data_IF_572272962841
#
_entry.id   IF_572272962841
#
_cell.length_a   1.000
_cell.length_b   1.000
_cell.length_c   1.000
_cell.angle_alpha   90.00
_cell.angle_beta   90.00
_cell.angle_gamma   90.00
#
_symmetry.space_group_name_H-M   'P 1'
#
loop_
_entity.id
_entity.type
_entity.pdbx_description
1 polymer ?
#
# COMPACT_ATOMS: atom_id res chain seq x y z
N UNK A 1 35.30 15.25 17.79
CA UNK A 1 34.89 14.68 18.62
C UNK A 1 34.14 15.45 20.26
N UNK A 2 33.44 15.43 20.76
CA UNK A 2 32.68 15.84 21.62
C UNK A 2 33.10 14.73 22.96
N UNK A 3 33.49 15.62 23.83
CA UNK A 3 34.51 14.57 24.96
C UNK A 3 33.22 14.61 26.21
N UNK A 4 32.57 13.32 26.63
CA UNK A 4 31.55 13.28 27.64
C UNK A 4 31.64 13.90 28.87
N UNK A 5 30.58 14.44 29.65
CA UNK A 5 30.62 15.11 30.76
C UNK A 5 30.41 13.92 32.14
N UNK A 6 31.14 13.84 33.12
CA UNK A 6 30.37 13.24 34.24
C UNK A 6 29.08 13.45 34.70
N UNK A 7 28.68 11.91 34.57
CA UNK A 7 27.05 12.67 35.06
C UNK A 7 26.96 12.68 36.52
N UNK A 8 28.02 12.80 37.74
CA UNK A 8 27.73 12.99 38.78
C UNK A 8 28.03 14.74 38.85
N UNK A 9 29.22 14.87 38.32
CA UNK A 9 29.82 16.20 38.97
C UNK A 9 30.01 17.27 37.51
N UNK A 10 29.51 17.27 36.30
CA UNK A 10 29.34 17.67 35.13
C UNK A 10 30.76 17.95 34.40
N UNK A 11 31.59 17.69 35.10
CA UNK A 11 32.98 18.41 34.83
C UNK A 11 33.60 17.39 33.23
N UNK A 12 34.29 17.56 32.70
CA UNK A 12 34.68 16.67 31.41
C UNK A 12 35.35 15.75 31.72
N UNK A 13 35.22 14.38 31.18
CA UNK A 13 35.80 13.23 31.79
C UNK A 13 37.52 13.17 30.64
N UNK A 14 38.39 12.86 31.26
CA UNK A 14 39.62 12.34 30.39
C UNK A 14 39.73 11.05 30.10
N UNK A 15 40.77 10.72 28.97
CA UNK A 15 40.65 9.42 28.53
C UNK A 15 41.19 8.66 29.24
N UNK A 16 40.72 7.58 28.80
CA UNK A 16 41.35 6.43 29.80
C UNK A 16 41.77 4.83 29.21
N UNK A 17 42.32 4.73 28.26
CA UNK A 17 42.47 3.51 27.51
C UNK A 17 40.82 3.38 26.48
N UNK A 18 40.87 1.79 25.92
CA UNK A 18 40.18 0.97 25.35
C UNK A 18 39.82 0.20 25.81
N UNK A 19 38.23 -0.01 25.34
CA UNK A 19 37.90 -1.08 25.82
C UNK A 19 38.30 -2.79 25.06
N UNK A 20 37.92 -3.79 25.54
CA UNK A 20 38.61 -4.93 24.51
C UNK A 20 37.82 -4.62 22.97
N UNK A 21 37.10 -4.10 23.14
CA UNK A 21 35.88 -3.68 21.61
C UNK A 21 36.61 -2.88 20.97
N UNK A 22 37.41 -2.29 21.50
CA UNK A 22 38.21 -0.90 20.90
C UNK A 22 37.42 0.31 20.95
N UNK A 23 36.52 0.62 22.08
CA UNK A 23 36.23 1.55 22.01
C UNK A 23 36.95 2.86 23.49
N UNK A 24 36.53 3.65 23.27
CA UNK A 24 37.27 4.71 23.87
C UNK A 24 36.58 4.34 25.20
N UNK A 25 37.51 4.58 26.15
CA UNK A 25 37.00 4.79 27.94
C UNK A 25 37.14 6.46 28.41
N UNK A 26 36.74 6.86 29.48
CA UNK A 26 36.47 7.95 29.38
C UNK A 26 36.77 7.86 31.45
N UNK A 27 37.56 8.45 31.87
CA UNK A 27 37.31 8.49 33.57
C UNK A 27 37.50 10.49 34.27
N UNK A 28 36.33 10.31 34.78
CA UNK A 28 36.36 11.48 35.81
C UNK A 28 37.27 11.15 37.38
N UNK A 29 38.39 11.37 37.10
CA UNK A 29 39.07 11.51 38.20
C UNK A 29 39.18 12.09 39.82
N UNK A 30 37.71 12.50 39.86
CA UNK A 30 37.41 13.11 41.26
C UNK A 30 36.52 12.27 41.29
N UNK A 31 35.56 11.70 40.60
CA UNK A 31 34.27 11.16 41.08
C UNK A 31 34.61 9.27 40.90
N UNK A 32 36.10 9.14 40.68
CA UNK A 32 36.04 7.88 40.30
C UNK A 32 35.24 7.07 39.14
N UNK A 33 34.52 7.47 38.50
CA UNK A 33 33.66 7.25 37.57
C UNK A 33 34.38 6.73 36.26
N UNK A 34 34.09 5.81 35.36
CA UNK A 34 34.40 5.39 34.24
C UNK A 34 33.20 5.03 33.40
N UNK A 35 33.86 5.87 31.83
CA UNK A 35 32.43 5.45 31.21
C UNK A 35 32.97 5.02 29.78
N UNK A 36 32.51 4.29 28.90
CA UNK A 36 33.14 3.83 27.59
C UNK A 36 31.95 4.56 26.66
N UNK A 37 32.98 4.89 25.33
CA UNK A 37 31.52 5.49 24.39
C UNK A 37 31.34 4.72 23.62
N UNK A 38 30.14 4.31 23.76
CA UNK A 38 29.20 3.60 22.61
C UNK A 38 29.66 4.14 21.48
N UNK A 39 30.06 2.94 20.16
CA UNK A 39 30.23 3.54 18.73
C UNK A 39 28.87 3.28 18.49
N UNK A 40 28.28 4.42 17.84
CA UNK A 40 26.87 4.53 17.03
C UNK A 40 26.66 3.39 16.03
N UNK A 41 26.77 2.65 16.29
CA UNK A 41 27.01 1.21 14.51
C UNK A 41 25.51 1.26 13.82
N UNK A 42 24.73 2.05 13.89
CA UNK A 42 23.19 2.40 13.83
C UNK A 42 23.71 2.52 12.36
N UNK A 43 24.29 3.46 11.70
CA UNK A 43 24.19 4.49 10.60
C UNK A 43 24.86 2.95 9.64
N UNK A 44 25.85 2.84 10.31
CA UNK A 44 26.82 1.47 9.78
C UNK A 44 25.77 -0.25 9.41
N UNK A 45 24.64 -0.51 9.79
CA UNK A 45 23.74 -1.58 9.82
C UNK A 45 22.61 -0.78 9.12
N UNK A 46 22.75 0.51 8.78
CA UNK A 46 21.15 0.95 7.40
C UNK A 46 21.25 0.84 6.37
N UNK A 47 22.65 0.55 5.52
CA UNK A 47 22.96 0.34 4.28
C UNK A 47 22.34 -1.12 4.25
N UNK A 48 23.05 -2.47 4.76
CA UNK A 48 23.05 -3.76 5.47
C UNK A 48 21.08 -3.84 5.16
N UNK A 49 20.51 -3.02 6.56
CA UNK A 49 19.35 -3.61 6.39
C UNK A 49 18.83 -2.58 5.56
N UNK A 50 18.64 -1.67 4.58
CA UNK A 50 18.19 -1.35 3.44
C UNK A 50 18.28 -2.29 2.45
N UNK A 51 20.10 -2.40 2.25
CA UNK A 51 19.26 -3.74 1.03
C UNK A 51 18.98 -5.41 1.25
N UNK A 52 18.55 -5.20 2.22
CA UNK A 52 18.22 -6.51 2.93
C UNK A 52 16.75 -5.97 2.68
N UNK A 53 16.17 -4.97 3.26
CA UNK A 53 14.18 -4.60 3.15
C UNK A 53 14.57 -4.51 1.64
N UNK A 54 14.86 -4.04 0.57
CA UNK A 54 14.55 -3.76 -0.70
C UNK A 54 15.09 -5.01 -1.66
N UNK A 55 15.74 -5.85 -1.58
CA UNK A 55 16.17 -7.28 -1.72
C UNK A 55 15.44 -8.03 -2.01
N UNK A 56 16.01 -9.59 -2.63
CA UNK A 56 15.66 -10.98 -2.48
C UNK A 56 16.02 -11.67 -1.18
N UNK A 57 17.08 -11.09 -0.57
CA UNK A 57 17.76 -11.96 0.33
C UNK A 57 16.67 -12.28 1.40
N UNK A 58 17.11 -13.55 2.41
CA UNK A 58 16.15 -13.73 3.70
C UNK A 58 17.45 -13.58 4.40
N UNK A 59 16.46 -13.54 5.64
CA UNK A 59 17.35 -12.81 7.04
C UNK A 59 18.53 -14.01 7.38
N UNK A 60 18.53 -15.15 7.03
CA UNK A 60 19.40 -16.47 6.94
C UNK A 60 20.20 -16.48 6.17
N UNK A 61 20.70 -15.64 4.87
CA UNK A 61 21.48 -15.32 3.89
C UNK A 61 22.18 -14.31 3.97
N UNK A 62 21.73 -13.14 5.15
CA UNK A 62 23.09 -12.07 5.11
C UNK A 62 24.06 -12.52 6.07
N UNK A 63 24.91 -11.41 6.59
CA UNK A 63 26.20 -11.90 7.21
C UNK A 63 25.90 -11.72 8.97
N UNK A 64 26.37 -13.06 9.40
CA UNK A 64 25.75 -13.21 10.79
C UNK A 64 24.63 -13.78 11.04
N UNK A 65 23.55 -14.23 9.58
CA UNK A 65 22.65 -14.94 9.96
C UNK A 65 21.08 -14.39 10.78
N UNK A 66 20.01 -15.08 10.99
CA UNK A 66 18.62 -14.50 10.90
C UNK A 66 18.79 -14.02 12.44
N UNK A 67 19.37 -14.35 13.64
CA UNK A 67 19.63 -13.70 15.00
C UNK A 67 20.34 -12.56 15.42
N UNK A 68 21.26 -12.94 14.47
CA UNK A 68 22.08 -11.20 14.84
C UNK A 68 21.86 -10.36 13.85
N UNK A 69 21.54 -10.59 13.06
CA UNK A 69 21.00 -9.36 11.80
C UNK A 69 19.96 -9.23 12.53
N UNK A 70 18.96 -9.75 12.79
CA UNK A 70 17.46 -8.91 13.59
C UNK A 70 18.13 -7.74 14.76
N UNK A 71 18.74 -8.44 15.48
CA UNK A 71 19.46 -7.40 17.05
C UNK A 71 20.22 -6.54 16.32
N UNK A 72 21.03 -6.69 15.02
CA UNK A 72 21.38 -5.08 14.67
C UNK A 72 20.49 -4.38 14.54
N UNK A 73 19.49 -4.92 13.67
CA UNK A 73 18.52 -4.06 12.75
C UNK A 73 17.68 -3.67 13.70
N UNK A 74 17.10 -4.01 14.53
CA UNK A 74 16.10 -3.71 15.70
C UNK A 74 15.97 -2.45 16.24
N UNK A 75 17.09 -1.41 16.00
CA UNK A 75 16.96 -0.17 15.96
C UNK A 75 16.33 0.98 14.94
N UNK A 76 16.53 -0.24 14.06
CA UNK A 76 16.19 0.22 12.52
C UNK A 76 15.13 0.18 11.71
N UNK A 77 14.26 -0.03 12.71
CA UNK A 77 13.14 -0.58 12.50
C UNK A 77 12.30 0.84 13.06
N UNK A 78 12.70 1.77 14.14
CA UNK A 78 12.17 2.76 14.42
C UNK A 78 12.45 3.91 13.47
N UNK A 79 13.49 3.91 12.57
CA UNK A 79 13.95 4.90 11.66
C UNK A 79 12.50 4.80 10.71
N UNK A 80 11.68 5.27 11.03
CA UNK A 80 10.35 5.82 10.24
C UNK A 80 10.98 6.77 9.22
N UNK A 81 10.70 6.77 7.85
CA UNK A 81 10.83 7.61 7.42
C UNK A 81 9.41 8.92 7.03
N UNK A 82 9.98 10.15 6.79
CA UNK A 82 9.31 10.87 7.07
C UNK A 82 8.62 11.15 5.68
N UNK A 83 7.35 10.87 5.33
CA UNK A 83 6.59 10.93 4.29
C UNK A 83 6.75 12.53 3.44
N UNK A 84 7.57 12.50 2.02
CA UNK A 84 7.81 14.09 1.40
C UNK A 84 6.39 14.64 1.30
N UNK A 85 6.56 15.73 1.20
CA UNK A 85 5.40 16.87 1.28
C UNK A 85 5.46 16.87 -0.57
N UNK A 86 4.04 16.41 -0.97
CA UNK A 86 4.39 16.40 -2.45
C UNK A 86 3.27 17.72 -3.01
N UNK A 87 3.96 18.78 -3.25
CA UNK A 87 3.14 19.88 -3.76
C UNK A 87 2.97 19.55 -5.39
N UNK A 88 3.46 18.36 -5.99
CA UNK A 88 3.59 18.54 -7.88
C UNK A 88 2.27 17.58 -7.62
N UNK A 89 1.19 19.00 -8.58
CA UNK A 89 -0.55 18.03 -8.90
C UNK A 89 -0.20 16.98 -9.94
N UNK A 90 -0.76 16.25 -9.10
CA UNK A 90 -0.47 14.88 -10.85
C UNK A 90 -1.97 14.49 -11.52
N UNK A 91 -2.29 14.23 -12.79
CA UNK A 91 -3.06 13.73 -13.19
C UNK A 91 -4.12 12.73 -12.70
N UNK A 92 -3.21 11.74 -12.29
CA UNK A 92 -3.52 10.33 -11.73
C UNK A 92 -2.93 9.96 -10.76
N UNK A 93 -3.47 9.57 -9.71
CA UNK A 93 -2.45 9.06 -8.67
C UNK A 93 -3.86 7.79 -7.95
N UNK A 94 -3.14 6.78 -8.13
CA UNK A 94 -3.74 5.46 -7.67
C UNK A 94 -3.45 5.58 -6.28
N UNK A 95 -4.86 4.72 -5.09
CA UNK A 95 -4.30 4.51 -4.62
C UNK A 95 -4.86 2.88 -3.83
N UNK A 96 -4.07 2.60 -3.12
CA UNK A 96 -4.27 1.00 -2.87
C UNK A 96 -4.32 0.54 -0.75
N UNK A 97 -4.40 -0.49 -0.48
CA UNK A 97 -4.41 -1.05 0.54
C UNK A 97 -3.77 -1.96 0.95
N UNK A 98 -2.82 -2.80 1.36
CA UNK A 98 -1.88 -4.14 1.16
C UNK A 98 -2.07 -4.34 2.72
N UNK A 99 -3.16 -4.99 3.04
CA UNK A 99 -3.11 -6.26 4.25
C UNK A 99 -2.11 -6.51 4.82
N UNK A 100 -1.45 -6.26 5.48
CA UNK A 100 -0.02 -7.24 6.57
C UNK A 100 -0.92 -8.57 7.16
N UNK A 101 -1.66 -9.45 7.12
CA UNK A 101 -2.42 -10.37 7.41
C UNK A 101 -3.92 -9.38 8.33
N UNK A 102 -4.18 -9.87 9.06
CA UNK A 102 -5.27 -9.46 10.04
C UNK A 102 -5.09 -8.23 11.10
N UNK A 103 -3.29 -8.03 11.49
CA UNK A 103 -3.00 -6.96 12.05
C UNK A 103 -3.09 -5.41 11.84
N UNK A 104 -2.43 -5.09 10.40
CA UNK A 104 -1.66 -4.37 9.50
C UNK A 104 -2.67 -4.01 8.60
N UNK A 105 -2.48 -2.70 8.00
CA UNK A 105 -2.25 -2.37 6.77
C UNK A 105 -1.22 -1.26 6.27
N UNK A 106 -0.90 -1.60 4.97
CA UNK A 106 0.04 -0.38 4.34
C UNK A 106 -0.86 0.20 3.38
N UNK A 107 -1.12 1.43 3.62
CA UNK A 107 -2.09 2.63 2.26
C UNK A 107 -0.64 3.19 1.76
N UNK A 108 -0.65 3.15 0.53
CA UNK A 108 0.05 3.40 -0.45
C UNK A 108 -0.78 4.76 -1.81
N UNK A 109 -0.03 5.40 -1.88
CA UNK A 109 -0.39 6.22 -3.03
C UNK A 109 1.01 6.42 -3.98
N UNK A 110 0.23 6.36 -5.33
CA UNK A 110 1.45 6.21 -6.47
C UNK A 110 0.59 6.50 -7.98
N UNK A 111 1.95 7.45 -8.52
CA UNK A 111 1.53 7.43 -9.90
C UNK A 111 1.63 5.98 -10.36
N UNK A 112 2.31 5.79 -12.44
CA UNK A 112 2.47 4.84 -12.68
C UNK A 112 3.92 4.77 -12.72
N UNK A 113 4.67 5.90 -12.04
CA UNK A 113 6.44 5.72 -12.69
C UNK A 113 6.73 5.45 -11.34
N UNK A 114 5.97 6.16 -10.00
CA UNK A 114 6.37 6.45 -8.40
C UNK A 114 5.59 6.22 -7.61
N UNK A 115 6.30 5.79 -6.54
CA UNK A 115 5.08 5.81 -5.00
C UNK A 115 5.47 6.98 -4.69
N UNK A 116 4.27 7.81 -4.43
CA UNK A 116 4.74 9.42 -3.73
C UNK A 116 4.23 9.26 -2.49
N UNK A 117 3.85 7.86 -1.52
CA UNK A 117 4.11 7.96 -0.35
C UNK A 117 2.74 6.64 -0.18
N UNK A 118 3.20 6.14 1.26
CA UNK A 118 2.62 4.74 2.12
C UNK A 118 2.14 5.60 3.65
N UNK A 119 1.60 4.77 4.35
CA UNK A 119 1.02 4.84 5.71
C UNK A 119 0.92 3.55 6.32
N UNK A 120 1.39 3.09 7.43
CA UNK A 120 1.05 1.68 7.64
C UNK A 120 0.01 2.10 8.51
N UNK A 121 -1.25 1.32 9.18
CA UNK A 121 -2.38 1.39 9.81
C UNK A 121 -2.84 0.34 10.63
N UNK A 122 -3.25 0.07 11.70
CA UNK A 122 -3.98 -1.23 12.07
C UNK A 122 -5.31 -1.52 11.09
N UNK A 123 -5.83 -0.95 10.57
CA UNK A 123 -6.82 -0.83 9.54
C UNK A 123 -7.25 0.25 9.07
N UNK A 124 -7.57 -0.21 7.66
CA UNK A 124 -8.06 0.59 6.78
C UNK A 124 -9.11 1.56 6.96
N UNK A 125 -8.97 3.28 7.51
CA UNK A 125 -10.19 4.00 8.37
C UNK A 125 -9.67 5.26 7.25
N UNK A 126 -10.44 6.22 7.87
CA UNK A 126 -10.44 7.38 7.14
C UNK A 126 -9.69 8.33 7.91
N UNK A 127 -8.60 8.04 8.67
CA UNK A 127 -8.05 8.74 9.63
C UNK A 127 -6.74 8.43 8.73
N UNK A 128 -6.90 7.09 8.81
CA UNK A 128 -5.14 6.51 8.09
C UNK A 128 -4.98 7.00 6.43
N UNK A 129 -6.09 6.75 5.82
CA UNK A 129 -6.24 7.77 4.67
C UNK A 129 -5.96 9.28 4.29
N UNK A 130 -6.41 9.76 5.51
CA UNK A 130 -6.54 11.36 5.71
C UNK A 130 -4.39 11.38 6.48
N UNK A 131 -4.02 11.01 6.79
CA UNK A 131 -2.74 10.78 6.96
C UNK A 131 -1.77 10.31 5.50
N UNK A 132 -2.30 9.84 4.79
CA UNK A 132 -1.63 9.13 3.57
C UNK A 132 -1.39 10.09 2.69
N UNK A 133 -2.52 11.20 2.71
CA UNK A 133 -3.25 11.90 1.78
C UNK A 133 -2.79 13.75 1.82
N UNK A 134 -2.64 13.62 3.23
CA UNK A 134 -2.23 15.57 3.52
C UNK A 134 -1.23 15.69 3.17
N UNK A 135 -0.38 14.81 3.20
CA UNK A 135 1.15 15.66 2.60
C UNK A 135 1.25 15.88 0.81
N UNK A 136 0.20 14.91 0.20
CA UNK A 136 0.42 14.86 -1.70
C UNK A 136 -1.14 15.84 -1.88
N UNK A 137 -0.47 16.71 -2.76
CA UNK A 137 -0.94 17.56 -3.38
C UNK A 137 -2.78 16.95 -4.27
N UNK A 138 -3.18 17.35 -4.02
CA UNK A 138 -4.68 16.95 -4.24
C UNK A 138 -4.50 16.45 -6.04
N UNK A 139 -4.85 14.68 -6.86
CA UNK A 139 -4.97 15.02 -8.12
C UNK A 139 -6.14 15.57 -9.22
N UNK A 140 -6.13 15.48 -10.19
CA UNK A 140 -6.98 15.85 -11.32
C UNK A 140 -8.32 14.26 -10.78
N UNK A 141 -7.58 13.15 -10.62
CA UNK A 141 -8.12 12.04 -10.53
C UNK A 141 -7.81 11.08 -10.38
N UNK A 142 -7.95 10.77 -8.90
CA UNK A 142 -7.61 9.05 -8.33
C UNK A 142 -8.29 7.86 -8.56
N UNK A 143 -7.50 6.78 -8.96
CA UNK A 143 -7.77 5.53 -9.07
C UNK A 143 -7.87 4.79 -7.62
N UNK A 144 -9.27 4.27 -7.00
CA UNK A 144 -9.18 3.45 -6.04
C UNK A 144 -9.97 2.10 -5.98
N UNK A 145 -10.05 0.98 -5.04
CA UNK A 145 -10.76 0.06 -4.74
C UNK A 145 -12.28 1.01 -4.35
N UNK A 146 -12.70 1.55 -3.54
CA UNK A 146 -13.93 2.42 -3.54
C UNK A 146 -13.70 1.94 -2.24
N UNK A 147 -13.47 1.59 -0.94
CA UNK A 147 -13.64 2.03 0.22
C UNK A 147 -14.14 2.48 0.80
N UNK A 148 -14.83 2.87 1.71
CA UNK A 148 -15.37 4.03 2.36
C UNK A 148 -15.03 4.80 3.19
N UNK A 149 -13.75 3.78 4.00
CA UNK A 149 -12.91 5.10 4.45
C UNK A 149 -11.95 5.95 3.44
N UNK A 150 -11.55 5.52 2.47
CA UNK A 150 -10.96 6.29 1.06
C UNK A 150 -11.90 7.34 1.23
N UNK A 151 -13.68 6.44 0.69
CA UNK A 151 -13.94 7.90 0.76
C UNK A 151 -14.45 9.13 1.28
N UNK A 152 -14.41 8.85 2.33
CA UNK A 152 -14.54 9.59 3.28
C UNK A 152 -13.43 10.72 3.63
N UNK A 153 -12.43 10.12 3.46
CA UNK A 153 -11.03 11.09 3.35
C UNK A 153 -10.78 11.77 2.24
N UNK A 154 -11.63 11.82 0.90
CA UNK A 154 -11.02 12.23 0.27
C UNK A 154 -12.03 13.21 -0.17
N UNK A 155 -13.45 13.13 0.25
CA UNK A 155 -13.88 14.20 0.31
C UNK A 155 -13.52 15.24 1.65
N UNK A 156 -12.68 15.27 2.54
CA UNK A 156 -12.02 16.37 3.15
C UNK A 156 -11.31 16.43 2.94
N UNK A 157 -9.72 15.85 2.31
CA UNK A 157 -8.35 16.25 1.91
C UNK A 157 -8.62 16.86 0.37
N UNK A 158 -9.14 15.61 -0.36
CA UNK A 158 -9.24 16.58 -1.99
C UNK A 158 -10.58 16.63 -2.42
N UNK A 159 -11.27 17.29 -2.07
CA UNK A 159 -12.62 17.78 -2.26
C UNK A 159 -13.23 18.06 -3.71
N UNK A 160 -11.99 18.28 -4.75
CA UNK A 160 -12.03 18.40 -6.23
C UNK A 160 -11.49 17.41 -6.98
N UNK A 161 -11.01 16.42 -6.46
CA UNK A 161 -10.51 14.78 -7.27
C UNK A 161 -11.39 14.42 -7.55
N UNK A 162 -11.56 13.98 -9.06
CA UNK A 162 -12.96 12.92 -9.40
C UNK A 162 -11.76 11.89 -8.90
N UNK A 163 -13.04 10.65 -8.80
CA UNK A 163 -12.73 9.64 -7.87
C UNK A 163 -13.79 8.37 -9.18
N UNK A 164 -12.20 7.78 -9.69
CA UNK A 164 -12.77 6.62 -10.21
C UNK A 164 -12.52 5.31 -9.84
N UNK A 165 -13.31 4.48 -9.75
CA UNK A 165 -13.21 3.46 -9.52
C UNK A 165 -12.39 2.15 -10.54
N UNK A 166 -11.22 1.20 -9.80
CA UNK A 166 -10.64 0.51 -10.75
C UNK A 166 -11.10 -0.98 -10.73
N UNK A 167 -11.53 -1.00 -12.42
CA UNK A 167 -11.86 -1.71 -13.12
C UNK A 167 -11.77 -3.40 -12.61
N UNK A 168 -10.43 -3.65 -12.68
CA UNK A 168 -9.95 -4.89 -12.04
C UNK A 168 -10.64 -5.17 -11.00
N UNK A 169 -9.83 -4.15 -9.30
CA UNK A 169 -11.17 -4.95 -8.64
C UNK A 169 -12.59 -5.15 -8.44
N UNK A 170 -13.38 -4.01 -9.40
CA UNK A 170 -14.61 -4.70 -9.77
C UNK A 170 -14.63 -5.92 -10.02
N UNK A 171 -13.57 -6.12 -11.36
CA UNK A 171 -13.73 -7.72 -11.25
C UNK A 171 -13.71 -8.82 -10.96
N UNK A 172 -12.52 -8.41 -10.03
CA UNK A 172 -12.08 -9.32 -9.02
C UNK A 172 -13.13 -9.28 -7.64
N UNK A 173 -14.07 -8.52 -7.40
CA UNK A 173 -15.57 -8.56 -6.53
C UNK A 173 -16.52 -9.33 -7.34
N UNK A 174 -16.69 -9.36 -8.93
CA UNK A 174 -17.45 -10.08 -9.62
C UNK A 174 -16.99 -11.87 -9.24
N UNK A 175 -16.26 -12.10 -9.43
CA UNK A 175 -15.26 -13.63 -10.05
C UNK A 175 -15.34 -13.87 -8.14
N UNK A 176 -15.45 -13.36 -7.13
CA UNK A 176 -15.59 -13.69 -5.83
C UNK A 176 -17.33 -14.31 -5.23
N UNK A 177 -18.51 -13.56 -5.84
CA UNK A 177 -19.56 -13.94 -6.11
C UNK A 177 -19.84 -15.20 -7.19
N UNK A 178 -19.27 -14.68 -8.69
CA UNK A 178 -19.63 -15.71 -9.11
C UNK A 178 -18.93 -17.28 -9.36
N UNK A 179 -17.63 -16.89 -8.73
CA UNK A 179 -16.61 -17.97 -8.79
C UNK A 179 -15.73 -18.09 -10.48
N UNK A 180 -14.61 -18.60 -10.45
CA UNK A 180 -13.90 -18.94 -11.92
C UNK A 180 -15.08 -19.87 -12.86
N UNK A 181 -15.59 -20.68 -12.25
CA UNK A 181 -16.26 -21.78 -13.06
C UNK A 181 -18.17 -22.04 -12.64
N UNK A 182 -18.40 -20.77 -12.81
CA UNK A 182 -19.89 -20.70 -12.72
C UNK A 182 -20.93 -21.42 -13.28
N UNK A 183 -22.21 -21.98 -12.73
CA UNK A 183 -22.57 -23.32 -12.87
C UNK A 183 -24.35 -22.63 -13.70
N UNK A 184 -24.78 -21.43 -12.75
CA UNK A 184 -25.98 -21.05 -13.33
C UNK A 184 -25.52 -20.00 -14.21
N UNK A 185 -26.27 -20.31 -15.38
CA UNK A 185 -26.64 -18.89 -16.43
C UNK A 185 -26.22 -17.33 -15.76
N UNK A 186 -27.12 -17.09 -15.15
CA UNK A 186 -26.51 -15.50 -14.71
C UNK A 186 -25.15 -15.53 -14.01
N UNK A 187 -24.75 -16.32 -13.45
CA UNK A 187 -23.08 -16.09 -13.02
C UNK A 187 -22.56 -16.31 -14.12
N UNK A 188 -22.53 -17.21 -15.05
CA UNK A 188 -21.97 -17.51 -16.01
C UNK A 188 -21.87 -16.01 -17.04
N UNK A 189 -23.12 -15.61 -17.19
CA UNK A 189 -23.04 -14.27 -17.67
C UNK A 189 -22.32 -12.92 -17.55
N UNK A 190 -22.64 -12.71 -16.34
CA UNK A 190 -22.12 -11.91 -15.19
C UNK A 190 -20.37 -11.96 -15.20
N UNK A 191 -19.72 -13.30 -14.99
CA UNK A 191 -18.71 -13.08 -15.44
C UNK A 191 -17.75 -13.29 -16.94
N UNK A 192 -18.98 -13.03 -17.60
CA UNK A 192 -18.44 -12.92 -18.76
C UNK A 192 -18.20 -11.34 -18.81
N UNK A 193 -19.27 -10.39 -18.84
CA UNK A 193 -19.51 -8.98 -18.25
C UNK A 193 -18.23 -8.76 -17.53
N UNK A 194 -18.09 -9.52 -16.45
CA UNK A 194 -16.27 -9.36 -15.63
C UNK A 194 -15.72 -8.81 -16.36
N UNK A 195 -15.48 -10.00 -17.25
CA UNK A 195 -14.57 -10.38 -17.80
C UNK A 195 -13.87 -9.05 -18.92
N UNK A 196 -14.94 -8.39 -19.47
CA UNK A 196 -15.21 -7.56 -20.74
C UNK A 196 -15.02 -6.34 -20.11
N UNK A 197 -15.14 -5.94 -18.89
CA UNK A 197 -14.89 -5.09 -17.97
C UNK A 197 -13.19 -4.55 -17.81
N UNK A 198 -12.51 -5.48 -17.94
CA UNK A 198 -10.78 -5.37 -18.35
C UNK A 198 -10.44 -4.89 -19.79
N UNK A 199 -11.53 -4.85 -20.74
CA UNK A 199 -11.01 -4.23 -21.85
C UNK A 199 -11.53 -3.19 -22.15
N UNK A 200 -12.30 -2.73 -21.60
CA UNK A 200 -12.48 -1.44 -21.73
C UNK A 200 -11.55 -0.17 -21.94
N UNK A 201 -11.09 0.63 -22.92
CA UNK A 201 -10.40 1.30 -23.25
C UNK A 201 -10.85 2.96 -23.28
N UNK A 202 -12.30 2.88 -23.49
CA UNK A 202 -12.43 4.41 -23.89
C UNK A 202 -13.93 4.30 -23.56
N UNK A 203 -14.43 6.03 -23.62
CA UNK A 203 -15.89 6.14 -23.50
C UNK A 203 -16.73 5.57 -24.11
N UNK A 204 -16.89 5.16 -25.69
CA UNK A 204 -17.69 3.98 -26.31
C UNK A 204 -17.95 2.78 -25.31
N UNK A 205 -16.56 2.16 -25.63
CA UNK A 205 -16.72 0.63 -25.07
C UNK A 205 -17.31 0.86 -23.35
N UNK A 206 -17.15 1.82 -22.60
CA UNK A 206 -17.89 1.65 -21.22
C UNK A 206 -19.15 1.61 -21.65
N UNK A 207 -20.10 2.61 -22.29
CA UNK A 207 -21.28 3.02 -22.66
C UNK A 207 -21.63 1.49 -23.30
N UNK A 208 -21.12 0.98 -24.13
CA UNK A 208 -21.77 -0.79 -24.64
C UNK A 208 -21.20 -1.99 -23.58
N UNK A 209 -20.75 -1.41 -22.50
CA UNK A 209 -19.97 -1.99 -21.78
C UNK A 209 -21.84 -1.92 -20.40
N UNK A 210 -22.08 -1.01 -20.15
CA UNK A 210 -22.95 -0.38 -19.32
C UNK A 210 -24.50 -0.74 -19.80
N UNK A 211 -24.58 -0.80 -21.00
CA UNK A 211 -25.88 -1.06 -21.63
C UNK A 211 -26.13 -2.83 -21.55
N UNK A 212 -24.92 -3.32 -21.65
CA UNK A 212 -24.67 -4.98 -21.69
C UNK A 212 -25.41 -5.15 -20.24
N UNK A 213 -24.68 -4.99 -19.36
CA UNK A 213 -24.56 -4.88 -18.00
C UNK A 213 -26.35 -4.52 -17.16
N UNK A 214 -26.77 -3.38 -18.16
CA UNK A 214 -28.15 -3.18 -18.17
C UNK A 214 -29.15 -4.10 -17.92
N UNK A 215 -28.97 -4.62 -19.33
CA UNK A 215 -29.55 -5.66 -19.72
C UNK A 215 -29.53 -6.80 -19.27
N UNK A 216 -27.97 -7.16 -18.27
CA UNK A 216 -27.98 -8.14 -17.99
C UNK A 216 -29.02 -8.29 -16.64
N UNK A 217 -29.19 -6.90 -15.31
CA UNK A 217 -30.25 -6.17 -14.75
C UNK A 217 -31.48 -6.96 -14.83
N UNK A 218 -31.78 -5.97 -16.46
CA UNK A 218 -33.23 -6.56 -16.19
C UNK A 218 -33.69 -8.04 -16.82
N UNK A 219 -32.81 -8.57 -17.50
CA UNK A 219 -33.16 -10.33 -17.93
C UNK A 219 -33.27 -11.04 -16.39
N UNK A 220 -31.84 -10.89 -15.72
CA UNK A 220 -32.15 -11.58 -14.35
C UNK A 220 -32.74 -11.22 -13.19
N UNK A 221 -33.72 -9.89 -12.80
CA UNK A 221 -34.39 -9.31 -12.00
C UNK A 221 -34.77 -9.83 -11.50
N UNK A 222 -35.60 -11.12 -11.74
CA UNK A 222 -36.05 -12.14 -10.73
C UNK A 222 -35.52 -12.94 -9.71
N UNK A 223 -34.42 -13.37 -10.76
CA UNK A 223 -33.33 -14.38 -9.86
C UNK A 223 -32.78 -13.14 -8.77
N UNK A 224 -32.63 -12.06 -9.53
CA UNK A 224 -31.82 -10.86 -7.78
C UNK A 224 -32.62 -10.49 -6.87
N UNK A 225 -33.93 -10.40 -7.38
CA UNK A 225 -34.71 -10.64 -6.08
C UNK A 225 -35.19 -11.68 -5.11
N UNK A 226 -34.69 -12.55 -5.59
CA UNK A 226 -34.94 -13.79 -4.81
C UNK A 226 -34.16 -13.80 -3.41
N UNK A 227 -34.62 -14.13 -2.34
CA UNK A 227 -34.18 -14.26 -1.06
C UNK A 227 -33.85 -15.48 -1.05
N UNK A 228 -32.34 -15.48 0.05
CA UNK A 228 -32.05 -17.18 0.13
C UNK A 228 -31.87 -17.08 1.69
N UNK A 229 -32.24 -18.02 2.25
CA UNK A 229 -32.11 -18.32 3.79
C UNK A 229 -30.62 -18.65 4.07
N UNK A 230 -30.08 -17.45 5.12
CA UNK A 230 -28.82 -17.95 5.64
C UNK A 230 -29.32 -19.19 6.69
N UNK A 231 -28.07 -20.27 7.04
CA UNK A 231 -27.98 -20.81 8.24
C UNK A 231 -28.66 -20.42 8.98
N UNK A 232 -28.67 -18.82 9.49
CA UNK A 232 -28.37 -18.20 10.81
C UNK A 232 -30.11 -17.66 10.95
N UNK A 233 -30.90 -18.31 10.07
CA UNK A 233 -32.07 -17.98 9.83
C UNK A 233 -32.90 -16.79 9.16
N UNK A 234 -31.12 -15.48 8.91
CA UNK A 234 -32.10 -14.07 8.27
C UNK A 234 -31.85 -14.35 6.79
N UNK A 235 -32.71 -13.45 6.02
CA UNK A 235 -33.03 -13.70 5.19
C UNK A 235 -31.82 -12.61 4.37
N UNK A 236 -31.30 -12.85 3.15
CA UNK A 236 -30.29 -12.43 2.35
C UNK A 236 -30.68 -12.41 0.97
N UNK A 237 -30.84 -10.96 0.54
CA UNK A 237 -31.01 -11.09 -0.70
C UNK A 237 -29.71 -10.88 -1.54
N UNK A 238 -29.90 -11.43 -2.97
CA UNK A 238 -28.69 -10.98 -4.13
C UNK A 238 -28.12 -9.84 -4.15
N UNK A 239 -28.41 -8.68 -3.74
CA UNK A 239 -28.42 -7.17 -3.98
C UNK A 239 -27.07 -7.06 -3.45
N UNK A 240 -25.94 -7.88 -3.48
CA UNK A 240 -25.20 -7.59 -2.96
C UNK A 240 -24.24 -6.69 -4.30
N UNK A 241 -24.94 -7.48 -5.74
CA UNK A 241 -24.39 -6.78 -6.64
C UNK A 241 -24.27 -5.92 -6.62
N UNK A 242 -25.93 -5.30 -6.87
CA UNK A 242 -26.29 -4.11 -6.79
C UNK A 242 -25.89 -2.55 -6.36
N UNK A 243 -25.32 -2.58 -5.14
CA UNK A 243 -24.77 -1.62 -4.96
C UNK A 243 -23.26 -1.39 -5.00
N UNK A 244 -22.73 -2.35 -5.58
CA UNK A 244 -21.51 -2.51 -5.69
C UNK A 244 -21.29 -1.78 -7.53
N UNK A 245 -21.90 -2.06 -7.95
CA UNK A 245 -22.13 -1.59 -9.57
C UNK A 245 -23.15 0.05 -9.76
N UNK A 246 -24.41 -0.22 -8.88
CA UNK A 246 -24.54 1.26 -9.14
C UNK A 246 -23.58 2.36 -8.75
N UNK A 247 -22.98 2.39 -7.97
CA UNK A 247 -21.76 3.18 -7.16
C UNK A 247 -20.62 3.12 -8.05
N UNK A 248 -20.56 2.38 -9.53
CA UNK A 248 -19.61 2.92 -10.52
C UNK A 248 -20.18 3.30 -11.29
N UNK A 249 -21.93 3.57 -11.67
CA UNK A 249 -22.31 4.42 -12.96
C UNK A 249 -22.84 5.17 -12.31
N UNK A 250 -22.81 6.04 -11.41
CA UNK A 250 -23.45 7.58 -10.54
C UNK A 250 -22.92 8.33 -11.27
N UNK A 251 -21.71 8.11 -11.83
CA UNK A 251 -21.07 9.56 -12.47
C UNK A 251 -20.52 9.36 -13.18
N UNK A 252 -20.38 10.42 -14.17
CA UNK A 252 -19.92 10.33 -15.95
C UNK A 252 -18.66 9.74 -16.02
N UNK A 253 -17.93 8.80 -16.34
CA UNK A 253 -16.79 8.42 -16.43
C UNK A 253 -16.50 9.13 -17.70
N UNK A 254 -15.79 10.00 -17.17
CA UNK A 254 -14.64 10.65 -17.91
C UNK A 254 -13.45 9.60 -17.85
N UNK A 255 -13.57 8.64 -18.94
CA UNK A 255 -12.58 7.84 -19.52
C UNK A 255 -10.95 8.01 -19.07
N UNK A 256 -10.34 8.31 -18.75
CA UNK A 256 -8.83 8.45 -19.28
C UNK A 256 -8.59 7.13 -19.28
N UNK A 257 -7.86 7.59 -20.65
CA UNK A 257 -7.02 6.41 -21.09
C UNK A 257 -5.62 6.13 -20.32
N UNK A 258 -5.79 5.13 -19.44
CA UNK A 258 -4.54 4.44 -18.52
C UNK A 258 -4.36 3.75 -19.11
N UNK A 259 -3.24 3.23 -19.42
CA UNK A 259 -2.79 2.52 -19.60
C UNK A 259 -1.96 1.23 -19.06
N UNK A 260 -2.61 0.33 -18.40
CA UNK A 260 -2.89 -0.77 -18.14
C UNK A 260 -1.75 -1.39 -17.10
N UNK A 261 -0.17 -0.69 -17.15
CA UNK A 261 0.62 -1.61 -17.44
C UNK A 261 0.88 -1.87 -15.84
N UNK A 262 0.11 -0.98 -14.70
CA UNK A 262 0.61 -1.41 -13.09
C UNK A 262 -0.44 -2.59 -12.51
N UNK A 263 -1.72 -2.06 -12.59
CA UNK A 263 -2.64 -3.56 -12.33
C UNK A 263 -2.24 -4.53 -12.56
N UNK A 264 -2.20 -5.03 -13.96
CA UNK A 264 -1.83 -6.02 -14.34
C UNK A 264 -0.64 -7.08 -13.96
N UNK A 265 0.40 -6.61 -12.57
CA UNK A 265 1.78 -6.89 -12.64
C UNK A 265 1.48 -7.32 -11.06
N UNK A 266 1.13 -7.72 -10.38
CA UNK A 266 1.42 -8.41 -9.28
C UNK A 266 1.62 -7.64 -7.85
N UNK A 267 0.94 -7.14 -7.27
CA UNK A 267 0.28 -6.27 -5.71
C UNK A 267 -0.82 -6.49 -5.24
N UNK A 268 -1.93 -7.70 -6.21
CA UNK A 268 -2.91 -8.63 -5.34
C UNK A 268 -2.52 -8.91 -4.33
N UNK A 269 -2.79 -8.98 -3.22
CA UNK A 269 -2.76 -10.52 -2.12
C UNK A 269 -3.82 -11.65 -2.38
N UNK A 270 -4.26 -11.59 -3.72
CA UNK A 270 -4.73 -12.74 -4.24
C UNK A 270 -4.46 -13.85 -4.59
N UNK A 271 -3.84 -14.80 -3.72
CA UNK A 271 -3.23 -16.15 -3.53
C UNK A 271 -3.72 -16.83 -4.89
N UNK A 272 -2.66 -16.19 -5.92
CA UNK A 272 -3.20 -16.34 -7.20
C UNK A 272 -1.79 -16.78 -8.19
N UNK A 273 -1.47 -18.43 -8.27
CA UNK A 273 -0.16 -18.26 -9.32
C UNK A 273 0.65 -16.49 -9.99
N UNK A 274 1.36 -15.81 -9.38
CA UNK A 274 2.17 -15.45 -10.42
C UNK A 274 3.72 -15.33 -10.72
N UNK A 275 3.87 -16.78 -10.91
CA UNK A 275 5.33 -17.12 -11.08
C UNK A 275 6.22 -17.24 -12.24
N UNK A 276 5.78 -16.08 -13.16
CA UNK A 276 6.09 -16.00 -14.53
C UNK A 276 6.50 -14.39 -15.25
N UNK A 277 6.46 -13.54 -14.40
CA UNK A 277 6.66 -12.40 -14.94
C UNK A 277 7.95 -11.67 -14.24
N UNK A 278 8.99 -12.08 -13.62
CA UNK A 278 10.20 -11.02 -12.67
C UNK A 278 11.34 -10.54 -13.51
N UNK A 279 11.45 -10.66 -15.30
CA UNK A 279 12.13 -10.10 -15.61
C UNK A 279 12.27 -8.49 -15.91
N UNK A 280 11.66 -7.62 -15.99
CA UNK A 280 11.91 -6.17 -16.36
C UNK A 280 11.27 -5.26 -15.58
N UNK A 281 11.81 -5.16 -13.90
CA UNK A 281 12.23 -3.39 -13.72
C UNK A 281 13.38 -3.15 -12.70
N UNK A 282 13.43 -2.09 -13.94
CA UNK A 282 14.99 -0.97 -13.42
C UNK A 282 13.94 -0.21 -12.79
N UNK A 283 14.60 1.08 -11.98
CA UNK A 283 13.73 1.95 -12.05
C UNK A 283 14.45 2.68 -12.64
N UNK A 284 14.37 3.77 -13.42
CA UNK A 284 14.64 4.59 -14.37
C UNK A 284 14.41 6.18 -13.17
N UNK A 285 14.98 6.60 -12.05
CA UNK A 285 14.57 6.90 -11.45
C UNK A 285 15.79 8.68 -12.35
N UNK A 286 15.19 9.05 -13.17
CA UNK A 286 16.40 10.26 -13.04
C UNK A 286 17.27 11.30 -12.30
N UNK A 287 18.57 11.32 -11.81
CA UNK A 287 18.82 12.16 -10.94
C UNK A 287 18.78 13.77 -11.28
N UNK A 288 17.76 13.83 -10.98
CA UNK A 288 17.49 15.79 -11.06
C UNK A 288 17.92 16.72 -9.49
N UNK A 289 18.80 16.75 -9.33
CA UNK A 289 18.57 17.80 -7.96
C UNK A 289 19.12 16.89 -6.86
N UNK A 290 20.38 17.16 -6.07
CA UNK A 290 20.89 16.67 -5.06
C UNK A 290 20.29 17.36 -3.41
N UNK A 291 20.28 16.49 -2.92
CA UNK A 291 20.57 16.49 -1.85
C UNK A 291 21.34 15.11 -1.25
#
# INVERSE_FOLDING_TARGET
>A
MNTPKCPACGRVMTTYGHSASGAQRWRCTPCNISQVSRINSTAKHLDEFVAWLLGRHRQVDVPGGGRSFRRRCEPLWQLWPLSPIIDEVHDVIFVDGIHLGRGAVVLIAQTPDCVLGWYAARSENSRAWEALMSPIAPPALVLTDGGSGFAKACKRIWPTTRVQRCTFHAYCRIRQYTTTRPKLEASRSLYALGQQLLHVEGPEDAQEWIGAYQGWCTRWKGFLEEKTRRPEGVWACAQVVDGLFMRLLSRPLGVVRIRWGICRRGWCGCGGDCRSLRSRWRPRCRPGHGW
#
